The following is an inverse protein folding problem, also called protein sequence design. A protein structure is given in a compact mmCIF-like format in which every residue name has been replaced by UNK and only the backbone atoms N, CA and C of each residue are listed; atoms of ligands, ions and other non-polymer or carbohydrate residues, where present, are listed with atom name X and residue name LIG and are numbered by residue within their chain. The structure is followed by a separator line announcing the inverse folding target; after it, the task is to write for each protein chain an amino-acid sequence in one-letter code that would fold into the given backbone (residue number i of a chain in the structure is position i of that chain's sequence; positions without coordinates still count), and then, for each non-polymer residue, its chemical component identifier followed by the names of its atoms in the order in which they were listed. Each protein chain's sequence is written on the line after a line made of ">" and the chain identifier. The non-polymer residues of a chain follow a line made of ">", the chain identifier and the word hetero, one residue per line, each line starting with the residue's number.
data_IF_911488361262
#
_entry.id   IF_911488361262
#
_cell.length_a   1.000
_cell.length_b   1.000
_cell.length_c   1.000
_cell.angle_alpha   90.00
_cell.angle_beta   90.00
_cell.angle_gamma   90.00
#
_symmetry.space_group_name_H-M   'P 1'
#
loop_
_entity.id
_entity.type
_entity.pdbx_description
1 polymer ?
#
# COMPACT_ATOMS: atom_id res chain seq x y z
N UNK A 1 -17.16 2.57 -6.75
CA UNK A 1 -16.58 3.91 -6.26
C UNK A 1 -15.30 3.64 -5.08
N UNK A 2 -15.52 2.30 -4.61
CA UNK A 2 -14.10 1.58 -3.40
C UNK A 2 -13.54 0.99 -4.20
N UNK A 3 -13.20 0.55 -5.45
CA UNK A 3 -12.62 -0.48 -6.08
C UNK A 3 -11.01 0.65 -6.44
N UNK A 4 -11.96 1.75 -7.05
CA UNK A 4 -10.96 2.56 -7.84
C UNK A 4 -9.92 3.18 -6.57
N UNK A 5 -10.42 3.93 -5.50
CA UNK A 5 -10.08 4.05 -4.41
C UNK A 5 -8.68 3.21 -3.58
N UNK A 6 -8.80 1.92 -4.04
CA UNK A 6 -8.03 0.49 -3.66
C UNK A 6 -6.56 0.70 -4.96
N UNK A 7 -7.05 0.51 -5.72
CA UNK A 7 -6.42 0.35 -6.93
C UNK A 7 -5.48 1.73 -6.70
N UNK A 8 -6.10 2.84 -7.12
CA UNK A 8 -4.99 3.75 -6.72
C UNK A 8 -3.84 3.92 -4.95
N UNK A 9 -4.46 3.21 -4.14
CA UNK A 9 -3.82 2.94 -2.80
C UNK A 9 -2.49 1.92 -3.37
N UNK A 10 -3.02 0.80 -4.45
CA UNK A 10 -1.85 -0.11 -4.75
C UNK A 10 -0.91 1.18 -5.82
N UNK A 11 -1.17 1.65 -6.75
CA UNK A 11 -0.24 2.52 -7.29
C UNK A 11 0.94 3.06 -6.06
N UNK A 12 0.17 3.98 -5.73
CA UNK A 12 0.90 4.81 -4.97
C UNK A 12 2.11 4.16 -3.88
N UNK A 13 1.22 3.05 -3.33
CA UNK A 13 2.54 2.01 -2.66
C UNK A 13 3.34 1.34 -3.50
N UNK A 14 3.55 1.06 -4.79
CA UNK A 14 3.96 0.88 -6.06
C UNK A 14 5.01 1.64 -6.10
N UNK A 15 4.77 2.92 -6.17
CA UNK A 15 5.63 3.87 -7.05
C UNK A 15 6.23 4.69 -5.59
N UNK A 16 5.82 3.84 -4.40
CA UNK A 16 7.17 4.55 -3.15
C UNK A 16 7.11 5.50 -3.27
N UNK A 17 6.07 6.50 -3.82
CA UNK A 17 6.06 8.17 -3.90
C UNK A 17 5.30 8.71 -2.41
N UNK A 18 4.46 7.93 -1.69
CA UNK A 18 4.05 8.03 -0.53
C UNK A 18 4.06 6.84 0.28
N UNK A 19 3.63 7.53 2.17
CA UNK A 19 3.99 5.97 2.83
C UNK A 19 2.50 6.10 3.05
N UNK A 20 1.96 5.35 4.16
CA UNK A 20 0.39 5.03 3.90
C UNK A 20 -0.42 5.87 5.02
N UNK A 21 0.30 6.70 5.49
CA UNK A 21 -0.39 8.06 6.21
C UNK A 21 -0.69 9.14 5.21
N UNK A 22 0.36 9.32 4.50
CA UNK A 22 0.07 9.92 3.20
C UNK A 22 -0.27 9.71 2.67
N UNK A 23 -1.11 8.36 1.85
CA UNK A 23 -2.18 8.23 0.98
C UNK A 23 -3.11 8.18 1.96
N UNK A 24 -3.55 7.82 3.25
CA UNK A 24 -4.70 8.13 3.88
C UNK A 24 -5.31 9.44 3.96
N UNK A 25 -4.14 10.33 4.07
CA UNK A 25 -4.92 11.83 3.97
C UNK A 25 -5.32 12.03 2.44
N UNK A 26 -4.54 11.97 1.66
CA UNK A 26 -5.03 12.21 0.02
C UNK A 26 -6.39 11.30 -0.19
N UNK A 27 -6.85 10.30 0.40
CA UNK A 27 -7.51 9.64 0.00
C UNK A 27 -9.11 10.42 1.07
N UNK A 28 -8.75 11.19 1.69
CA UNK A 28 -9.49 11.56 3.16
C UNK A 28 -10.08 10.18 4.10
N UNK A 29 -8.98 9.58 4.46
CA UNK A 29 -9.46 8.61 5.32
C UNK A 29 -9.49 9.13 6.82
N UNK A 30 -9.85 8.68 7.62
CA UNK A 30 -10.29 9.48 8.85
C UNK A 30 -8.98 8.73 9.83
N UNK A 31 -8.70 7.79 9.51
CA UNK A 31 -7.19 7.17 9.92
C UNK A 31 -7.02 6.11 8.92
N UNK A 32 -5.32 5.83 9.44
CA UNK A 32 -4.13 5.32 8.54
C UNK A 32 -5.12 3.60 8.86
N UNK A 33 -5.55 3.47 9.80
CA UNK A 33 -6.22 1.79 10.18
C UNK A 33 -7.24 1.50 9.75
N UNK A 34 -7.89 2.66 9.67
CA UNK A 34 -9.58 2.46 8.60
C UNK A 34 -9.10 2.09 7.22
N UNK A 35 -7.95 2.86 6.40
CA UNK A 35 -7.57 2.18 5.06
C UNK A 35 -6.38 1.05 4.93
N UNK A 36 -5.92 0.80 6.39
CA UNK A 36 -5.44 -0.28 6.28
C UNK A 36 -6.47 -1.75 6.59
N UNK A 37 -7.49 -1.68 7.14
CA UNK A 37 -8.60 -2.29 7.15
C UNK A 37 -8.97 -2.75 5.99
N UNK A 38 -9.49 -1.68 5.08
CA UNK A 38 -9.97 -1.72 3.86
C UNK A 38 -9.10 -2.56 2.77
N UNK A 39 -7.51 -2.00 2.79
CA UNK A 39 -7.21 -2.71 2.21
C UNK A 39 -6.69 -3.74 2.23
N UNK A 40 -6.51 -4.29 3.57
CA UNK A 40 -6.38 -5.62 3.39
C UNK A 40 -7.39 -6.38 3.16
N UNK A 41 -8.96 -6.13 3.73
CA UNK A 41 -10.08 -6.56 3.00
C UNK A 41 -10.48 -7.03 1.72
N UNK A 42 -9.54 -6.02 0.60
CA UNK A 42 -9.36 -6.06 -0.38
C UNK A 42 -8.56 -6.55 -1.11
N UNK A 43 -7.41 -6.66 -0.97
CA UNK A 43 -5.46 -7.01 -1.29
C UNK A 43 -5.33 -8.38 -0.88
N UNK A 44 -6.34 -8.92 0.58
CA UNK A 44 -5.47 -10.06 1.48
C UNK A 44 -4.75 -9.74 2.18
N UNK A 45 -3.41 -8.78 1.88
CA UNK A 45 -2.74 -8.02 2.12
C UNK A 45 -2.57 -6.75 3.32
N UNK A 46 -2.02 -6.55 4.01
CA UNK A 46 -1.67 -5.24 4.63
C UNK A 46 -0.25 -3.84 3.83
N UNK A 47 -1.17 -2.97 3.89
CA UNK A 47 -0.61 -2.24 2.77
C UNK A 47 1.31 -2.23 3.09
N UNK A 48 1.61 -2.46 4.74
CA UNK A 48 2.89 -2.85 4.87
C UNK A 48 3.58 -3.87 4.32
N UNK A 49 2.67 -5.02 4.75
CA UNK A 49 3.30 -6.16 3.73
C UNK A 49 3.14 -6.19 2.41
N UNK A 50 2.44 -5.34 1.71
CA UNK A 50 2.60 -5.20 -0.01
C UNK A 50 3.59 -4.26 -0.15
N UNK A 51 3.69 -3.25 0.63
CA UNK A 51 5.46 -2.38 0.24
C UNK A 51 6.54 -3.32 0.22
N UNK A 52 6.50 -4.22 1.81
CA UNK A 52 7.65 -5.35 2.15
C UNK A 52 7.79 -5.80 0.69
N UNK A 53 6.82 -6.72 0.16
CA UNK A 53 6.88 -7.81 -0.69
C UNK A 53 7.60 -7.23 -1.99
N UNK A 54 7.49 -5.52 -2.00
CA UNK A 54 8.34 -5.44 -3.28
C UNK A 54 9.88 -4.99 -2.91
N UNK A 55 10.50 -4.38 -1.54
CA UNK A 55 11.82 -4.88 -1.31
C UNK A 55 12.69 -6.47 -1.38
N UNK A 56 11.71 -7.06 -1.05
CA UNK A 56 11.85 -8.69 -1.07
C UNK A 56 12.48 -8.75 -2.55
N UNK A 57 11.47 -8.56 -3.37
CA UNK A 57 12.27 -9.41 -4.80
C UNK A 57 13.05 -7.72 -5.64
N UNK A 58 13.89 -6.73 -4.72
CA UNK A 58 14.79 -5.84 -5.02
C UNK A 58 16.06 -6.36 -4.39
N UNK A 59 16.04 -7.16 -3.26
CA UNK A 59 17.24 -7.74 -2.09
C UNK A 59 17.54 -8.91 -2.71
N UNK A 60 17.05 -9.51 -4.00
CA UNK A 60 17.32 -11.01 -4.67
C UNK A 60 18.36 -10.67 -5.35
N UNK A 61 18.18 -9.52 -5.72
CA UNK A 61 19.20 -8.85 -7.13
C UNK A 61 20.70 -8.57 -6.79
N UNK A 62 21.36 -8.76 -5.30
CA UNK A 62 22.91 -8.35 -4.72
C UNK A 62 23.11 -9.66 -4.15
N UNK A 63 23.31 -10.29 -4.61
CA UNK A 63 23.94 -11.58 -3.99
C UNK A 63 24.56 -12.05 -5.21
N UNK A 64 25.10 -12.38 -5.74
CA UNK A 64 26.05 -13.14 -6.75
C UNK A 64 27.52 -12.57 -6.62
#
# INVERSE_FOLDING_TARGET
>A
YLTHKIEKVKELLVYDELNLTEIAWKLHYSSVAHLSNQFKKMTGLTPTQFKNLKNKNRRALGDV
#
